data_IF_000542022842
#
_entry.id   IF_000542022842
#
_cell.length_a   1.000
_cell.length_b   1.000
_cell.length_c   1.000
_cell.angle_alpha   90.00
_cell.angle_beta   90.00
_cell.angle_gamma   90.00
#
_symmetry.space_group_name_H-M   'P 1'
#
loop_
_entity.id
_entity.type
_entity.pdbx_description
1 polymer ?
#
# COMPACT_ATOMS: atom_id res chain seq x y z
N UNK A 1 -78.15 1.30 28.34
CA UNK A 1 -77.18 0.22 27.73
C UNK A 1 -76.57 0.36 26.81
N UNK A 2 -75.29 1.27 26.94
CA UNK A 2 -74.84 2.00 25.82
C UNK A 2 -73.42 0.89 25.44
N UNK A 3 -73.25 0.16 24.45
CA UNK A 3 -72.57 -1.16 23.96
C UNK A 3 -71.35 -1.13 25.02
N UNK A 4 -71.05 -2.03 25.40
CA UNK A 4 -69.69 -2.86 25.52
C UNK A 4 -68.80 -2.90 24.17
N UNK A 5 -69.44 -3.05 23.32
CA UNK A 5 -68.70 -3.23 21.81
C UNK A 5 -67.94 -2.41 21.06
N UNK A 6 -68.09 -1.23 21.45
CA UNK A 6 -67.97 0.01 21.01
C UNK A 6 -66.27 0.16 21.60
N UNK A 7 -66.14 -0.02 23.10
CA UNK A 7 -64.88 0.05 23.72
C UNK A 7 -63.59 -1.11 23.24
N UNK A 8 -64.46 -1.83 23.15
CA UNK A 8 -63.34 -3.46 22.57
C UNK A 8 -62.77 -2.80 21.59
N UNK A 9 -63.42 -2.40 20.07
CA UNK A 9 -62.76 -2.18 19.17
C UNK A 9 -62.13 -0.80 19.12
N UNK A 10 -62.61 -0.31 19.79
CA UNK A 10 -61.71 0.96 20.13
C UNK A 10 -60.36 0.85 20.85
N UNK A 11 -60.19 -0.17 21.73
CA UNK A 11 -58.48 -0.60 21.99
C UNK A 11 -58.04 -1.35 21.28
N UNK A 12 -58.39 -1.98 20.28
CA UNK A 12 -58.25 -2.89 19.30
C UNK A 12 -57.13 -1.67 17.87
N UNK A 13 -58.03 -0.96 17.95
CA UNK A 13 -57.45 0.33 16.95
C UNK A 13 -55.88 0.65 17.40
N UNK A 14 -56.27 1.20 19.10
CA UNK A 14 -55.27 1.81 20.08
C UNK A 14 -53.89 1.35 20.07
N UNK A 15 -54.15 -0.40 20.06
CA UNK A 15 -53.30 -0.98 20.42
C UNK A 15 -52.41 -1.17 18.72
N UNK A 16 -53.36 -1.35 17.60
CA UNK A 16 -52.39 -1.48 16.47
C UNK A 16 -51.75 -0.26 15.68
N UNK A 17 -52.39 0.94 16.48
CA UNK A 17 -51.68 2.55 16.02
C UNK A 17 -50.32 2.37 16.73
N UNK A 18 -50.37 1.78 18.26
CA UNK A 18 -49.35 1.84 19.17
C UNK A 18 -47.84 0.84 18.64
N UNK A 19 -48.48 -0.61 18.09
CA UNK A 19 -47.78 -1.19 17.80
C UNK A 19 -46.84 -0.85 16.68
N UNK A 20 -47.45 -0.33 15.48
CA UNK A 20 -47.10 0.53 14.47
C UNK A 20 -46.19 1.03 15.01
N UNK A 21 -46.40 2.34 15.41
CA UNK A 21 -45.12 3.42 16.04
C UNK A 21 -44.10 2.63 16.30
N UNK A 22 -44.55 1.53 17.51
CA UNK A 22 -42.76 0.70 17.94
C UNK A 22 -42.54 -0.25 16.81
N UNK A 23 -43.19 -0.32 15.75
CA UNK A 23 -42.58 -0.59 14.35
C UNK A 23 -41.61 0.47 13.59
N UNK A 24 -42.06 1.59 13.98
CA UNK A 24 -41.56 2.53 13.27
C UNK A 24 -40.50 3.15 13.77
N UNK A 25 -40.18 3.02 15.16
CA UNK A 25 -39.20 3.55 15.89
C UNK A 25 -38.04 2.38 15.60
N UNK A 26 -38.37 1.47 15.79
CA UNK A 26 -37.71 -0.04 16.05
C UNK A 26 -36.86 0.22 14.29
N UNK A 27 -37.98 0.48 13.41
CA UNK A 27 -37.29 0.50 12.13
C UNK A 27 -36.23 1.54 11.84
N UNK A 28 -36.56 2.80 12.56
CA UNK A 28 -35.28 3.81 12.10
C UNK A 28 -34.19 3.47 13.05
N UNK A 29 -33.89 2.49 14.14
CA UNK A 29 -33.22 2.21 15.12
C UNK A 29 -32.39 1.44 14.08
N UNK A 30 -32.89 0.80 13.54
CA UNK A 30 -32.55 -0.52 12.65
C UNK A 30 -31.97 0.16 11.41
N UNK A 31 -32.66 1.24 10.73
CA UNK A 31 -31.60 1.68 9.31
C UNK A 31 -30.74 2.62 10.06
N UNK A 32 -30.65 3.22 10.95
CA UNK A 32 -29.18 4.46 11.82
C UNK A 32 -28.13 3.40 11.94
N UNK A 33 -28.76 2.28 12.59
CA UNK A 33 -27.13 0.89 12.78
C UNK A 33 -26.67 0.58 11.79
N UNK A 34 -27.66 0.25 10.92
CA UNK A 34 -27.16 0.10 9.37
C UNK A 34 -26.46 1.01 8.55
N UNK A 35 -26.51 2.05 8.72
CA UNK A 35 -26.10 3.26 8.27
C UNK A 35 -24.66 3.48 8.54
N UNK A 36 -24.38 3.84 9.85
CA UNK A 36 -23.19 3.84 10.57
C UNK A 36 -22.53 2.72 10.11
N UNK A 37 -22.93 1.27 10.20
CA UNK A 37 -22.05 0.21 9.98
C UNK A 37 -21.61 0.53 8.23
N UNK A 38 -22.34 0.93 7.58
CA UNK A 38 -22.00 0.96 5.90
C UNK A 38 -20.90 1.99 6.09
N UNK A 39 -21.16 3.00 7.32
CA UNK A 39 -20.49 4.19 6.73
C UNK A 39 -18.82 3.93 7.42
N UNK A 40 -18.49 2.92 7.75
CA UNK A 40 -17.09 2.41 8.86
C UNK A 40 -17.11 1.67 7.66
N UNK A 41 -18.01 1.14 7.10
CA UNK A 41 -16.96 0.18 6.30
C UNK A 41 -16.62 0.33 5.04
N UNK A 42 -16.91 1.27 4.94
CA UNK A 42 -16.54 2.31 3.38
C UNK A 42 -15.34 3.37 3.78
N UNK A 43 -15.15 3.73 4.94
CA UNK A 43 -13.98 4.37 6.11
C UNK A 43 -12.93 3.29 5.71
N UNK A 44 -13.22 1.92 6.07
CA UNK A 44 -12.45 1.08 6.24
C UNK A 44 -11.49 0.91 4.43
N UNK A 45 -12.53 0.78 3.49
CA UNK A 45 -12.28 0.64 2.21
C UNK A 45 -11.18 1.89 1.58
N UNK A 46 -11.49 3.00 1.98
CA UNK A 46 -10.70 4.06 1.75
C UNK A 46 -9.55 4.18 2.42
N UNK A 47 -9.35 3.45 3.17
CA UNK A 47 -8.21 3.48 3.73
C UNK A 47 -6.95 2.12 2.69
N UNK A 48 -7.17 0.65 2.84
CA UNK A 48 -7.17 -0.16 1.67
C UNK A 48 -7.24 0.39 0.21
N UNK A 49 -7.49 1.42 -0.09
CA UNK A 49 -7.51 2.02 -1.86
C UNK A 49 -6.14 2.95 -1.43
N UNK A 50 -5.93 3.91 -0.21
CA UNK A 50 -5.13 4.58 -0.09
C UNK A 50 -3.57 3.96 0.06
N UNK A 51 -3.72 2.82 0.84
CA UNK A 51 -2.41 1.96 0.70
C UNK A 51 -2.29 1.17 -0.25
N UNK A 52 -3.11 0.80 -0.73
CA UNK A 52 -3.22 -0.01 -2.55
C UNK A 52 -2.52 1.24 -3.25
N UNK A 53 -2.96 2.20 -3.47
CA UNK A 53 -2.65 3.63 -4.63
C UNK A 53 -1.27 3.35 -4.10
N UNK A 54 -1.02 4.09 -3.50
CA UNK A 54 0.51 4.06 -2.26
C UNK A 54 1.32 3.33 -2.68
N UNK A 55 1.30 2.44 -2.82
CA UNK A 55 2.53 1.42 -2.83
C UNK A 55 2.45 0.86 -4.17
N UNK A 56 1.34 1.00 -5.21
CA UNK A 56 1.83 0.86 -6.63
C UNK A 56 2.72 2.50 -6.96
N UNK A 57 2.01 2.77 -6.38
CA UNK A 57 2.96 4.64 -6.83
C UNK A 57 4.45 4.17 -6.41
N UNK A 58 4.78 4.06 -5.33
CA UNK A 58 6.03 3.82 -5.22
C UNK A 58 6.62 3.01 -6.22
N UNK A 59 6.18 1.63 -6.82
CA UNK A 59 6.45 0.93 -7.52
C UNK A 59 6.36 1.03 -9.07
N UNK A 60 5.99 2.27 -9.08
CA UNK A 60 5.52 3.29 -10.56
C UNK A 60 7.45 3.80 -10.36
N UNK A 61 7.86 4.52 -9.61
CA UNK A 61 8.91 5.35 -9.40
C UNK A 61 10.38 4.48 -9.30
N UNK A 62 9.91 3.51 -8.64
CA UNK A 62 11.07 2.76 -7.87
C UNK A 62 11.31 1.48 -9.38
N UNK A 63 10.43 1.22 -10.11
CA UNK A 63 10.52 -0.02 -11.08
C UNK A 63 10.63 0.75 -12.63
N UNK A 64 10.72 2.04 -12.36
CA UNK A 64 9.99 2.67 -13.71
C UNK A 64 8.80 2.47 -14.55
N UNK A 65 7.57 1.72 -13.66
CA UNK A 65 6.42 1.63 -14.39
C UNK A 65 5.84 2.73 -14.72
N UNK A 66 4.66 2.21 -15.11
CA UNK A 66 3.05 2.66 -15.33
C UNK A 66 2.28 2.73 -14.65
N UNK A 67 1.55 3.96 -13.90
CA UNK A 67 0.04 3.79 -12.95
C UNK A 67 -0.81 4.16 -13.25
N UNK A 68 -2.01 3.61 -13.81
CA UNK A 68 -3.20 3.93 -14.26
C UNK A 68 -4.32 4.07 -12.99
N UNK A 69 -5.25 5.06 -12.95
CA UNK A 69 -6.52 4.75 -12.15
C UNK A 69 -7.78 4.97 -12.93
N UNK A 70 -8.48 3.86 -13.05
CA UNK A 70 -9.99 4.00 -13.15
C UNK A 70 -11.13 4.10 -12.15
N UNK A 71 -12.03 4.93 -12.82
CA UNK A 71 -12.78 5.28 -11.29
C UNK A 71 -14.21 4.58 -11.86
N UNK A 72 -14.95 4.55 -10.92
CA UNK A 72 -16.42 3.93 -10.61
C UNK A 72 -17.16 4.31 -11.72
N UNK A 73 -16.50 5.34 -13.30
CA UNK A 73 -17.60 4.95 -14.35
C UNK A 73 -17.03 4.24 -15.85
N UNK A 74 -15.58 3.84 -14.87
CA UNK A 74 -14.84 3.49 -16.39
C UNK A 74 -13.93 4.68 -16.64
N UNK A 75 -13.27 5.24 -16.16
CA UNK A 75 -12.95 6.72 -16.58
C UNK A 75 -11.40 6.43 -16.57
N UNK A 76 -10.15 6.16 -17.18
CA UNK A 76 -9.43 6.19 -16.95
C UNK A 76 -8.08 7.51 -16.89
N UNK A 77 -7.60 7.82 -15.93
CA UNK A 77 -6.21 8.66 -15.78
C UNK A 77 -4.89 8.19 -15.47
N UNK A 78 -4.35 8.86 -16.20
CA UNK A 78 -2.69 8.37 -15.88
C UNK A 78 -1.78 8.88 -14.97
N UNK A 79 -1.31 7.94 -13.81
CA UNK A 79 -0.81 8.41 -12.39
C UNK A 79 0.76 8.93 -13.04
N UNK A 80 1.07 10.36 -12.86
CA UNK A 80 2.58 10.55 -13.49
C UNK A 80 3.71 11.20 -11.86
N UNK A 81 2.66 11.58 -11.01
CA UNK A 81 3.26 12.21 -10.06
C UNK A 81 2.45 12.34 -8.34
N UNK A 82 2.84 12.45 -7.66
CA UNK A 82 2.42 12.39 -6.58
C UNK A 82 1.08 13.55 -6.45
N UNK A 83 0.63 14.24 -6.38
CA UNK A 83 -0.31 14.96 -6.48
C UNK A 83 -1.38 14.16 -7.22
N UNK A 84 -0.99 14.13 -8.67
CA UNK A 84 -1.86 13.33 -9.24
C UNK A 84 -2.86 12.45 -8.65
N UNK A 85 -2.20 11.71 -7.74
CA UNK A 85 -1.95 10.12 -6.88
C UNK A 85 -3.50 10.99 -5.92
N UNK A 86 -2.94 12.32 -4.93
CA UNK A 86 -3.40 13.14 -4.34
C UNK A 86 -4.84 13.51 -4.81
N UNK A 87 -5.29 13.58 -5.67
CA UNK A 87 -6.51 14.66 -6.04
C UNK A 87 -7.32 13.60 -6.73
N UNK A 88 -6.56 12.05 -6.90
CA UNK A 88 -7.47 10.83 -6.90
C UNK A 88 -7.92 10.39 -5.79
N UNK A 89 -7.50 10.66 -5.19
CA UNK A 89 -8.14 10.47 -3.24
C UNK A 89 -9.16 11.07 -2.65
N UNK A 90 -8.95 12.91 -3.25
CA UNK A 90 -9.59 13.14 -2.70
C UNK A 90 -10.98 13.40 -3.52
N UNK A 91 -10.92 13.01 -5.26
CA UNK A 91 -11.60 12.79 -5.87
C UNK A 91 -12.66 11.52 -5.50
N UNK A 92 -12.27 10.34 -5.33
CA UNK A 92 -12.63 9.58 -4.88
C UNK A 92 -13.36 8.90 -3.80
N UNK A 93 -12.61 9.26 -2.67
CA UNK A 93 -13.31 8.49 -1.36
C UNK A 93 -14.36 9.97 -1.11
N UNK A 94 -14.41 10.91 -0.76
CA UNK A 94 -15.23 11.60 -0.32
C UNK A 94 -17.05 11.51 -0.95
N UNK A 95 -16.95 11.00 -2.28
CA UNK A 95 -18.12 10.84 -2.77
C UNK A 95 -18.65 9.37 -2.21
N UNK A 96 -17.65 8.42 -2.27
CA UNK A 96 -17.57 7.49 -1.77
C UNK A 96 -18.20 7.00 -0.81
N UNK A 97 -17.64 7.36 0.61
CA UNK A 97 -18.14 7.52 1.68
C UNK A 97 -19.64 8.09 2.10
N UNK A 98 -19.94 9.05 1.43
CA UNK A 98 -21.38 9.74 0.94
C UNK A 98 -22.13 8.85 0.68
N UNK A 99 -21.81 7.96 -0.06
CA UNK A 99 -22.82 7.46 -1.37
C UNK A 99 -22.90 7.40 -1.82
N UNK A 100 -22.02 8.65 -2.98
CA UNK A 100 -22.99 8.94 -4.15
C UNK A 100 -22.39 8.45 -5.35
N UNK A 101 -20.94 7.52 -5.04
CA UNK A 101 -21.25 6.64 -5.99
C UNK A 101 -21.21 5.24 -5.58
N UNK A 102 -20.72 3.87 -6.65
CA UNK A 102 -21.09 2.71 -5.86
C UNK A 102 -20.08 2.17 -5.47
N UNK A 103 -18.41 2.65 -5.68
CA UNK A 103 -17.07 2.15 -5.82
C UNK A 103 -16.57 3.45 -5.56
N UNK A 104 -14.76 2.82 -5.40
CA UNK A 104 -13.66 3.42 -5.15
C UNK A 104 -12.70 3.60 -6.39
N UNK A 105 -13.59 2.66 -7.81
CA UNK A 105 -12.39 2.36 -8.73
C UNK A 105 -11.07 1.61 -8.42
N UNK A 106 -10.53 1.11 -9.38
CA UNK A 106 -9.01 0.34 -8.96
C UNK A 106 -7.77 1.15 -9.51
N UNK A 107 -6.65 0.79 -8.97
CA UNK A 107 -5.91 1.09 -9.51
C UNK A 107 -4.53 -0.21 -10.50
N UNK A 108 -3.97 0.22 -11.38
CA UNK A 108 -3.77 -0.86 -12.32
C UNK A 108 -2.35 -0.14 -12.02
N UNK A 109 -0.94 -1.39 -12.01
CA UNK A 109 0.30 -0.86 -12.61
C UNK A 109 0.53 -2.01 -13.59
N UNK A 110 1.63 -1.04 -14.59
CA UNK A 110 2.17 -2.21 -15.87
C UNK A 110 4.28 -1.91 -15.61
N UNK A 111 3.87 -2.56 -16.86
CA UNK A 111 5.92 -2.40 -17.05
C UNK A 111 5.61 -1.49 -18.09
N UNK A 112 6.87 -0.21 -17.56
CA UNK A 112 6.95 0.93 -18.43
C UNK A 112 8.40 0.89 -19.09
N UNK A 113 8.63 1.62 -20.00
CA UNK A 113 9.35 1.50 -20.79
C UNK A 113 11.29 1.58 -20.49
N UNK A 114 11.40 1.73 -19.01
CA UNK A 114 12.59 1.43 -18.55
C UNK A 114 12.52 0.38 -17.29
N UNK A 115 11.44 -0.21 -17.13
CA UNK A 115 11.06 -1.30 -16.00
C UNK A 115 12.57 -2.45 -16.30
N UNK A 116 12.61 -3.24 -17.20
CA UNK A 116 13.69 -3.69 -17.40
C UNK A 116 15.04 -3.24 -17.33
N UNK A 117 15.25 -1.99 -17.39
CA UNK A 117 16.81 -1.90 -17.28
C UNK A 117 16.64 -1.74 -15.28
N UNK A 118 15.98 -0.74 -14.98
CA UNK A 118 15.62 -0.40 -13.23
C UNK A 118 15.89 -2.14 -12.86
N UNK A 119 15.35 -3.05 -13.36
CA UNK A 119 15.26 -4.23 -12.73
C UNK A 119 16.68 -4.58 -12.84
N UNK A 120 17.61 -4.83 -13.84
CA UNK A 120 19.22 -5.25 -14.11
C UNK A 120 19.66 -4.34 -13.15
N UNK A 121 19.54 -2.75 -13.29
CA UNK A 121 20.53 -2.43 -11.74
C UNK A 121 20.18 -2.80 -10.27
N UNK A 122 19.01 -2.78 -10.12
CA UNK A 122 18.43 -3.70 -8.92
C UNK A 122 19.43 -4.83 -8.27
N UNK A 123 18.90 -5.81 -9.53
CA UNK A 123 19.80 -7.16 -9.14
C UNK A 123 21.17 -6.70 -9.25
N UNK A 124 22.46 -6.11 -9.86
CA UNK A 124 23.41 -5.43 -9.92
C UNK A 124 23.80 -5.10 -8.53
N UNK A 125 22.89 -4.07 -8.27
CA UNK A 125 23.21 -3.32 -6.98
C UNK A 125 22.41 -4.35 -5.85
N UNK A 126 21.85 -5.12 -5.69
CA UNK A 126 22.06 -5.54 -4.40
C UNK A 126 22.66 -7.23 -4.45
N UNK A 127 23.45 -7.37 -5.86
CA UNK A 127 24.50 -8.50 -5.69
C UNK A 127 25.66 -7.76 -5.27
N UNK A 128 25.76 -6.57 -5.60
CA UNK A 128 27.35 -6.09 -5.51
C UNK A 128 27.75 -5.01 -4.40
N UNK A 129 26.67 -4.40 -4.06
CA UNK A 129 26.72 -3.56 -2.72
C UNK A 129 26.56 -4.44 -2.01
N UNK A 130 27.70 -4.30 -0.68
CA UNK A 130 27.74 -4.72 0.21
C UNK A 130 27.83 -3.34 1.41
N UNK A 131 27.37 -3.75 2.65
CA UNK A 131 27.44 -2.94 3.63
C UNK A 131 28.67 -3.71 4.76
N UNK A 132 29.20 -2.83 5.63
CA UNK A 132 29.68 -3.56 6.66
C UNK A 132 29.04 -3.69 7.83
N UNK A 133 28.95 -4.99 7.94
CA UNK A 133 28.71 -5.97 9.39
C UNK A 133 29.36 -5.70 10.29
N UNK A 134 29.12 -4.41 11.39
CA UNK A 134 29.70 -4.18 12.40
C UNK A 134 30.24 -5.84 13.85
N UNK A 135 28.69 -6.22 13.72
CA UNK A 135 28.81 -7.53 14.42
C UNK A 135 30.08 -8.69 13.59
N UNK A 136 29.58 -9.05 12.48
CA UNK A 136 30.32 -10.09 11.36
C UNK A 136 31.78 -9.63 11.39
N UNK A 137 32.24 -8.22 11.41
CA UNK A 137 33.48 -7.83 11.44
C UNK A 137 33.82 -8.05 10.27
N UNK A 138 32.73 -8.18 9.12
CA UNK A 138 33.46 -8.27 7.42
C UNK A 138 31.96 -7.37 6.49
N UNK A 139 32.36 -7.03 5.13
CA UNK A 139 31.00 -6.84 4.70
C UNK A 139 29.88 -7.80 3.83
N UNK A 140 28.82 -7.60 4.15
CA UNK A 140 27.93 -8.30 3.91
C UNK A 140 26.99 -7.68 3.21
N UNK A 141 26.14 -8.56 2.42
CA UNK A 141 25.38 -8.19 1.59
C UNK A 141 23.93 -7.41 2.69
N UNK A 142 23.47 -6.62 1.20
CA UNK A 142 22.09 -5.37 1.90
C UNK A 142 20.91 -6.60 2.42
N UNK A 143 20.49 -7.66 1.79
CA UNK A 143 19.84 -8.83 2.09
C UNK A 143 20.25 -9.31 3.50
N UNK A 144 21.60 -9.85 3.80
CA UNK A 144 22.09 -10.08 4.65
C UNK A 144 21.51 -9.30 5.71
N UNK A 145 22.17 -7.90 5.67
CA UNK A 145 22.01 -6.70 6.58
C UNK A 145 20.29 -6.47 7.47
N UNK A 146 19.13 -6.55 5.98
CA UNK A 146 18.07 -6.33 6.14
C UNK A 146 17.44 -7.16 6.83
N UNK A 147 17.70 -8.77 7.17
CA UNK A 147 16.89 -9.42 7.61
C UNK A 147 16.27 -10.30 6.30
N UNK A 148 16.71 -10.36 5.21
CA UNK A 148 16.26 -10.41 3.87
C UNK A 148 16.38 -12.00 3.30
N UNK A 149 16.13 -12.87 2.70
CA UNK A 149 16.07 -14.09 2.32
C UNK A 149 17.71 -13.65 1.40
N UNK A 150 18.37 -14.75 0.80
CA UNK A 150 19.03 -14.46 0.03
C UNK A 150 19.20 -14.24 -1.13
N UNK A 151 19.19 -13.17 -1.57
CA UNK A 151 19.14 -12.44 -2.98
C UNK A 151 19.28 -13.32 -4.64
N UNK A 152 18.25 -13.32 -5.08
CA UNK A 152 18.20 -13.99 -6.19
C UNK A 152 17.71 -13.29 -7.51
N UNK A 153 18.23 -13.09 -8.61
CA UNK A 153 18.00 -12.21 -9.94
C UNK A 153 16.46 -12.46 -10.15
N UNK A 154 16.11 -11.17 -9.93
CA UNK A 154 14.65 -11.15 -10.39
C UNK A 154 14.29 -10.76 -12.46
N UNK A 155 13.70 -11.32 -12.96
CA UNK A 155 13.45 -11.69 -13.78
C UNK A 155 12.02 -10.64 -14.93
N UNK A 156 11.46 -10.23 -14.25
CA UNK A 156 10.43 -9.96 -14.36
C UNK A 156 9.29 -8.93 -13.24
N UNK A 157 8.59 -7.92 -13.76
CA UNK A 157 7.89 -7.03 -12.81
C UNK A 157 7.30 -7.53 -11.70
N UNK A 158 6.37 -9.10 -12.18
CA UNK A 158 5.58 -9.68 -10.67
C UNK A 158 6.88 -10.56 -10.27
N UNK A 159 7.77 -11.04 -10.43
CA UNK A 159 8.75 -10.90 -9.34
C UNK A 159 9.42 -10.21 -8.78
N UNK A 160 9.63 -8.98 -9.73
CA UNK A 160 10.14 -7.51 -8.32
C UNK A 160 8.67 -7.33 -7.32
N UNK A 161 7.71 -7.21 -8.05
CA UNK A 161 6.34 -7.34 -7.00
C UNK A 161 6.08 -8.23 -6.00
N UNK A 162 6.21 -9.31 -6.38
CA UNK A 162 6.36 -10.35 -5.41
C UNK A 162 7.34 -10.08 -4.27
N UNK A 163 8.73 -10.07 -4.80
CA UNK A 163 9.74 -9.97 -4.00
C UNK A 163 9.31 -8.92 -2.86
N UNK A 164 8.99 -7.27 -3.54
CA UNK A 164 9.19 -6.63 -2.74
C UNK A 164 7.91 -6.23 -1.51
N UNK A 165 7.20 -7.45 -1.89
CA UNK A 165 5.80 -7.60 -1.16
C UNK A 165 5.82 -8.81 0.25
N UNK A 166 7.12 -9.61 -0.16
CA UNK A 166 7.47 -10.58 1.16
C UNK A 166 7.57 -9.84 2.29
N UNK A 167 7.51 -10.63 3.95
CA UNK A 167 8.05 -10.07 4.82
C UNK A 167 9.17 -10.81 5.37
N UNK A 168 9.83 -10.53 6.43
CA UNK A 168 10.91 -10.78 6.79
C UNK A 168 10.44 -11.54 8.27
N UNK A 169 11.44 -12.06 8.47
CA UNK A 169 11.09 -12.88 10.22
C UNK A 169 10.12 -12.06 11.33
N UNK A 170 10.59 -10.69 10.99
CA UNK A 170 10.17 -9.65 11.61
C UNK A 170 8.82 -9.05 11.27
N UNK A 171 7.85 -9.69 10.40
CA UNK A 171 6.90 -9.42 9.93
C UNK A 171 7.24 -8.00 9.08
N UNK A 172 7.97 -7.48 8.76
CA UNK A 172 8.25 -6.37 8.18
C UNK A 172 8.20 -6.68 6.94
N UNK A 173 7.50 -5.81 5.87
CA UNK A 173 7.80 -5.81 4.69
C UNK A 173 8.83 -5.49 3.71
N UNK A 174 9.59 -6.20 2.35
CA UNK A 174 10.89 -6.03 2.15
C UNK A 174 11.16 -4.52 1.39
N UNK A 175 9.70 -3.84 1.10
CA UNK A 175 9.94 -2.40 0.28
C UNK A 175 10.41 -1.55 1.68
N UNK A 176 10.09 -1.89 3.29
CA UNK A 176 10.25 -1.16 3.80
C UNK A 176 11.45 -1.21 4.53
N UNK A 177 12.43 -2.20 4.49
CA UNK A 177 13.12 -2.81 5.13
C UNK A 177 14.27 -1.98 3.96
N UNK A 178 14.25 -2.37 2.91
CA UNK A 178 15.12 -1.87 2.05
C UNK A 178 14.56 -0.30 1.34
N UNK A 179 13.81 0.68 2.64
CA UNK A 179 13.15 1.82 2.01
C UNK A 179 14.80 3.00 2.63
N UNK A 180 15.46 2.32 3.66
CA UNK A 180 16.84 3.12 3.42
C UNK A 180 17.98 2.25 3.82
N UNK A 181 18.93 1.75 3.94
CA UNK A 181 19.71 0.98 4.06
C UNK A 181 21.15 1.74 4.74
N UNK A 182 21.45 1.38 6.00
CA UNK A 182 22.68 1.71 6.26
C UNK A 182 22.21 2.38 7.71
N UNK A 183 20.91 2.58 8.30
CA UNK A 183 20.89 2.77 9.57
C UNK A 183 20.84 2.00 10.28
N UNK A 184 21.78 1.46 11.19
CA UNK A 184 21.80 0.27 12.03
C UNK A 184 21.60 0.55 12.81
N UNK A 185 21.26 2.05 13.75
CA UNK A 185 20.84 2.48 14.68
C UNK A 185 22.09 2.49 15.76
N UNK A 186 23.39 2.27 15.36
CA UNK A 186 24.31 2.37 15.84
C UNK A 186 25.50 3.59 16.40
N UNK A 187 24.54 4.64 15.74
CA UNK A 187 25.02 6.09 15.34
C UNK A 187 26.30 6.39 14.88
N UNK A 188 27.07 5.54 14.37
CA UNK A 188 28.03 5.01 13.34
C UNK A 188 28.04 5.33 11.61
N UNK A 189 28.52 6.41 10.82
CA UNK A 189 28.04 5.65 9.47
C UNK A 189 27.96 5.13 9.04
N UNK A 190 26.86 3.99 8.26
CA UNK A 190 27.88 2.59 7.46
C UNK A 190 28.62 2.57 6.53
N UNK A 191 29.51 1.88 6.34
CA UNK A 191 30.34 1.88 5.12
C UNK A 191 29.88 1.19 3.95
N UNK A 192 29.83 1.45 2.94
CA UNK A 192 29.88 0.40 1.54
C UNK A 192 31.01 0.62 0.57
N UNK A 193 30.64 -0.75 0.21
CA UNK A 193 31.74 -1.04 -1.03
C UNK A 193 30.80 -1.87 -1.81
N UNK A 194 30.98 -1.59 -3.63
CA UNK A 194 30.79 -2.17 -4.65
C UNK A 194 31.85 -3.64 -4.73
N UNK A 195 31.25 -4.72 -4.46
CA UNK A 195 32.64 -5.80 -5.30
C UNK A 195 32.18 -6.16 -6.49
N UNK A 196 33.25 -6.32 -6.84
CA UNK A 196 32.86 -7.02 -8.55
C UNK A 196 32.99 -7.93 -8.74
N UNK A 197 33.01 -9.81 -7.53
CA UNK A 197 33.18 -10.42 -7.30
C UNK A 197 34.21 -11.39 -8.06
N UNK A 198 35.28 -10.59 -8.49
CA UNK A 198 36.79 -11.25 -8.94
C UNK A 198 37.92 -10.79 -8.02
N UNK A 199 37.00 -10.55 -7.03
CA UNK A 199 38.37 -9.89 -5.67
C UNK A 199 38.97 -8.58 -5.86
N UNK A 200 38.30 -8.00 -6.68
CA UNK A 200 38.63 -6.14 -6.58
C UNK A 200 36.81 -5.82 -6.05
N UNK A 201 37.18 -4.53 -5.50
CA UNK A 201 36.25 -3.89 -4.69
C UNK A 201 36.56 -2.63 -4.81
N UNK A 202 35.14 -1.92 -4.53
CA UNK A 202 35.59 -0.21 -4.57
C UNK A 202 35.02 0.46 -3.68
N UNK A 203 35.27 1.26 -2.66
CA UNK A 203 34.73 1.74 -1.48
C UNK A 203 33.85 3.09 -2.44
N UNK A 204 32.79 3.01 -1.59
CA UNK A 204 31.51 3.93 -1.86
C UNK A 204 31.64 4.70 -1.13
N UNK A 205 31.05 6.03 -1.25
CA UNK A 205 31.69 7.55 -0.87
C UNK A 205 30.31 7.79 -0.32
N UNK A 206 29.50 6.75 0.29
CA UNK A 206 28.50 7.17 1.08
C UNK A 206 28.01 6.34 2.93
N UNK A 207 26.88 6.76 2.86
CA UNK A 207 26.32 6.28 4.07
C UNK A 207 25.43 5.32 4.23
N UNK A 208 24.38 5.72 3.63
CA UNK A 208 22.92 5.51 2.92
C UNK A 208 22.59 5.00 1.60
N UNK A 209 22.07 4.07 1.40
CA UNK A 209 21.49 3.77 0.19
C UNK A 209 19.76 3.89 0.46
N UNK A 210 19.34 4.66 -0.58
CA UNK A 210 17.79 4.28 -0.69
C UNK A 210 17.42 3.60 -1.36
N UNK A 211 16.26 3.12 -1.47
CA UNK A 211 15.73 2.18 -1.98
C UNK A 211 15.56 2.64 -3.64
N UNK A 212 15.40 3.65 -3.91
CA UNK A 212 15.08 4.58 -5.38
C UNK A 212 16.54 4.45 -5.72
N UNK A 213 17.41 4.33 -5.11
CA UNK A 213 18.99 4.50 -5.63
C UNK A 213 19.25 2.89 -6.13
N UNK A 214 18.90 1.98 -5.47
CA UNK A 214 18.86 0.76 -6.32
C UNK A 214 18.30 0.46 -7.37
N UNK A 215 17.80 1.15 -7.69
CA UNK A 215 17.10 0.91 -9.23
C UNK A 215 17.89 2.24 -9.96
N UNK A 216 17.80 3.02 -9.84
CA UNK A 216 18.26 4.22 -10.51
C UNK A 216 19.80 4.47 -10.72
N UNK A 217 20.41 4.43 -9.61
CA UNK A 217 22.16 4.67 -9.31
C UNK A 217 23.21 3.25 -10.13
N UNK A 218 23.73 3.85 -10.85
CA UNK A 218 24.83 2.85 -11.33
C UNK A 218 26.57 2.71 -10.20
N UNK A 219 26.38 2.18 -9.09
CA UNK A 219 27.19 1.99 -8.50
C UNK A 219 28.84 1.16 -8.65
N UNK A 220 28.34 0.74 -9.92
CA UNK A 220 29.47 0.26 -10.38
C UNK A 220 30.76 1.35 -10.95
N UNK A 221 29.71 2.41 -11.78
CA UNK A 221 30.20 3.25 -12.40
C UNK A 221 30.86 4.57 -11.50
N UNK A 222 30.31 4.58 -10.45
CA UNK A 222 30.61 5.76 -9.52
C UNK A 222 32.05 5.62 -8.98
#
# INVERSE_FOLDING_TARGET
MIGENGKLKFRWVLCFIIFSLALLIYGNHLLKERAKKLEDMRRTEAVEFMDDGWKKYRMMLYAGANMEYTDSEGNIRVIETEPVLLDVFDEAIKPYILGKTPSLGSFRITEGKRTSEFIQNFNDNMKHVKIWGAHKNRYISIAENEGLEEFKDINSFEELWAYMNKRNDEGVVYINELDIVGYDRTAQDARFIYDYGNGESKKLSINIVELLSLFSENYKDW
#
